data_IF_520680339887
#
_entry.id   IF_520680339887
#
_cell.length_a   1.000
_cell.length_b   1.000
_cell.length_c   1.000
_cell.angle_alpha   90.00
_cell.angle_beta   90.00
_cell.angle_gamma   90.00
#
_symmetry.space_group_name_H-M   'P 1'
#
loop_
_entity.id
_entity.type
_entity.pdbx_description
1 polymer ?
#
# COMPACT_ATOMS: atom_id res chain seq x y z
N UNK A 1 41.88 -41.89 20.70
CA UNK A 1 40.34 -41.69 20.14
C UNK A 1 40.05 -40.48 20.27
N UNK A 2 39.94 -39.71 19.18
CA UNK A 2 39.58 -38.72 19.22
C UNK A 2 37.90 -37.87 18.66
N UNK A 3 37.43 -37.58 19.84
CA UNK A 3 35.82 -37.37 19.28
C UNK A 3 35.89 -36.39 18.41
N UNK A 4 34.95 -36.65 17.28
CA UNK A 4 34.66 -35.75 16.25
C UNK A 4 33.85 -34.85 16.85
N UNK A 5 33.90 -33.46 16.07
CA UNK A 5 33.32 -32.24 16.31
C UNK A 5 31.24 -32.44 15.52
N UNK A 6 30.60 -32.61 16.71
CA UNK A 6 29.26 -32.67 16.33
C UNK A 6 29.09 -30.73 15.47
N UNK A 7 29.20 -30.71 14.07
CA UNK A 7 28.72 -29.83 13.31
C UNK A 7 27.33 -29.69 13.68
N UNK A 8 26.99 -28.69 14.18
CA UNK A 8 25.53 -27.84 15.04
C UNK A 8 25.43 -27.25 13.90
N UNK A 9 24.19 -27.59 12.96
CA UNK A 9 23.75 -26.94 11.47
C UNK A 9 23.10 -25.64 12.03
N UNK A 10 24.38 -24.28 12.13
CA UNK A 10 24.34 -23.44 12.30
C UNK A 10 22.79 -22.39 11.07
N UNK A 11 21.99 -22.42 11.47
CA UNK A 11 20.66 -21.39 10.92
C UNK A 11 20.47 -21.43 9.66
N UNK A 12 19.50 -22.52 10.07
CA UNK A 12 18.24 -21.84 9.41
C UNK A 12 17.58 -21.10 9.65
N UNK A 13 17.58 -19.81 9.56
CA UNK A 13 17.20 -18.38 9.68
C UNK A 13 14.97 -18.53 9.25
N UNK A 14 14.47 -19.26 10.35
CA UNK A 14 13.58 -18.95 10.02
C UNK A 14 12.96 -17.84 9.96
N UNK A 15 12.11 -17.34 8.65
CA UNK A 15 12.38 -15.78 8.30
C UNK A 15 10.89 -15.86 9.29
N UNK A 16 10.83 -15.61 10.09
CA UNK A 16 10.04 -14.56 10.26
C UNK A 16 8.72 -14.26 9.62
N UNK A 17 7.40 -14.88 9.50
CA UNK A 17 6.34 -14.38 8.56
C UNK A 17 6.07 -12.65 8.72
N UNK A 18 6.22 -12.20 8.10
CA UNK A 18 5.97 -10.61 8.19
C UNK A 18 4.92 -10.30 9.09
N UNK A 19 4.68 -9.18 9.75
CA UNK A 19 3.13 -8.89 10.35
C UNK A 19 2.54 -8.60 9.24
N UNK A 20 1.16 -9.04 9.07
CA UNK A 20 -0.04 -8.45 8.25
C UNK A 20 0.00 -6.83 9.12
N UNK A 21 -0.17 -5.79 8.16
CA UNK A 21 -0.52 -4.03 8.12
C UNK A 21 -1.56 -3.98 9.21
N UNK A 22 -1.39 -3.54 10.43
CA UNK A 22 -2.77 -3.24 11.09
C UNK A 22 -3.91 -2.92 10.39
N UNK A 23 -4.98 -2.80 10.61
CA UNK A 23 -6.37 -2.52 10.18
C UNK A 23 -6.10 -1.03 10.23
N UNK A 24 -6.01 -0.54 10.66
CA UNK A 24 -6.27 1.12 11.01
C UNK A 24 -4.91 2.04 10.39
N UNK A 25 -4.18 1.13 10.02
CA UNK A 25 -3.18 1.59 8.96
C UNK A 25 -3.39 1.81 7.62
N UNK A 26 -4.40 0.53 7.14
CA UNK A 26 -5.15 0.66 5.73
C UNK A 26 -5.94 1.35 5.75
N UNK A 27 -6.80 1.25 6.72
CA UNK A 27 -8.04 2.66 7.12
C UNK A 27 -7.56 3.78 6.56
N UNK A 28 -6.07 4.45 7.14
CA UNK A 28 -5.95 5.69 6.70
C UNK A 28 -5.42 5.89 5.48
N UNK A 29 -5.02 4.62 4.94
CA UNK A 29 -4.59 4.95 3.34
C UNK A 29 -5.60 4.73 2.49
N UNK A 30 -6.73 3.99 2.63
CA UNK A 30 -8.07 4.12 1.98
C UNK A 30 -8.48 5.34 2.22
N UNK A 31 -8.73 5.77 3.07
CA UNK A 31 -9.26 7.01 3.42
C UNK A 31 -8.86 8.21 2.37
N UNK A 32 -7.23 8.15 2.82
CA UNK A 32 -6.04 9.19 2.22
C UNK A 32 -6.81 9.16 0.28
N UNK A 33 -6.91 7.87 0.11
CA UNK A 33 -6.82 7.79 -1.52
C UNK A 33 -8.37 8.62 -1.90
N UNK A 34 -9.45 7.92 -0.90
CA UNK A 34 -10.41 8.65 -1.15
C UNK A 34 -10.98 10.23 -0.92
N UNK A 35 -10.19 10.99 -0.38
CA UNK A 35 -10.00 12.12 -0.30
C UNK A 35 -9.47 12.71 -1.75
N UNK A 36 -8.58 11.89 -2.28
CA UNK A 36 -7.64 12.00 -3.53
C UNK A 36 -8.54 12.24 -4.71
N UNK A 37 -9.30 10.84 -4.45
CA UNK A 37 -10.53 10.63 -5.43
C UNK A 37 -12.03 11.71 -5.50
N UNK A 38 -12.12 12.21 -4.40
CA UNK A 38 -13.10 13.33 -4.08
C UNK A 38 -12.65 13.98 -4.42
N UNK A 39 -11.68 14.54 -4.75
CA UNK A 39 -10.73 16.21 -4.74
C UNK A 39 -10.60 16.77 -3.76
N UNK A 40 -10.56 16.18 -2.62
CA UNK A 40 -10.35 16.76 -1.46
C UNK A 40 -8.76 16.88 -1.24
N UNK A 41 -8.27 16.30 -2.09
CA UNK A 41 -6.42 16.28 -1.96
C UNK A 41 -6.02 15.88 -3.83
N UNK A 42 -5.00 16.45 -3.86
CA UNK A 42 -4.42 16.23 -4.87
C UNK A 42 -3.68 15.00 -5.44
N UNK A 43 -3.73 14.32 -6.28
CA UNK A 43 -3.27 12.80 -6.29
C UNK A 43 -1.88 12.69 -6.57
N UNK A 44 -1.16 13.54 -7.01
CA UNK A 44 0.45 14.02 -6.75
C UNK A 44 0.63 14.07 -5.70
N UNK A 45 0.08 14.23 -4.46
CA UNK A 45 0.71 14.08 -3.01
C UNK A 45 0.94 13.04 -2.47
N UNK A 46 -0.08 12.17 -3.34
CA UNK A 46 -0.02 10.66 -2.40
C UNK A 46 1.50 10.13 -2.87
N UNK A 47 2.49 10.75 -3.72
CA UNK A 47 3.74 10.18 -4.16
C UNK A 47 4.38 10.13 -3.06
N UNK A 48 4.08 11.17 -1.62
CA UNK A 48 4.75 11.59 -0.54
C UNK A 48 4.11 10.22 0.35
N UNK A 49 3.34 8.99 -0.30
CA UNK A 49 2.83 8.05 0.81
C UNK A 49 3.11 6.49 0.65
N UNK A 50 2.74 5.76 0.74
CA UNK A 50 3.30 4.44 0.68
C UNK A 50 2.06 4.42 -0.14
N UNK A 51 1.98 4.64 -1.55
CA UNK A 51 1.07 4.49 -2.32
C UNK A 51 2.07 4.07 -3.99
N UNK A 52 1.74 2.74 -4.42
CA UNK A 52 2.72 2.47 -5.78
C UNK A 52 2.10 3.84 -6.67
N UNK A 53 3.20 3.99 -7.85
CA UNK A 53 3.16 4.84 -8.63
C UNK A 53 1.71 4.79 -9.58
N UNK A 54 1.64 3.19 -10.31
CA UNK A 54 0.98 2.66 -11.27
C UNK A 54 -0.86 3.80 -10.50
N UNK A 55 -0.98 3.16 -9.14
CA UNK A 55 -2.32 3.48 -8.16
C UNK A 55 -2.45 5.32 -8.73
N UNK A 56 -1.55 5.75 -8.35
CA UNK A 56 -1.49 7.42 -8.23
C UNK A 56 -2.00 7.96 -9.77
N UNK A 57 -1.45 7.10 -11.02
CA UNK A 57 -1.13 7.21 -12.46
C UNK A 57 -2.81 6.72 -12.58
N UNK A 58 -3.38 5.52 -12.15
CA UNK A 58 -4.69 5.44 -12.37
C UNK A 58 -5.77 6.33 -12.08
N UNK A 59 -5.54 6.92 -10.85
CA UNK A 59 -6.31 7.77 -9.87
C UNK A 59 -6.66 8.83 -10.98
N UNK A 60 -5.46 9.20 -10.99
CA UNK A 60 -5.33 10.50 -11.98
C UNK A 60 -6.21 10.25 -13.30
N UNK A 61 -5.93 9.47 -14.03
CA UNK A 61 -7.01 8.96 -15.36
C UNK A 61 -7.98 9.15 -14.84
N UNK A 62 -8.47 8.35 -13.62
CA UNK A 62 -9.81 8.18 -13.50
C UNK A 62 -10.42 9.34 -13.36
N UNK A 63 -10.12 10.31 -12.53
CA UNK A 63 -10.57 11.69 -12.18
C UNK A 63 -10.50 12.43 -13.97
N UNK A 64 -9.44 12.18 -14.48
CA UNK A 64 -9.57 13.08 -15.66
C UNK A 64 -11.09 12.71 -16.74
N UNK A 65 -10.94 11.01 -16.72
CA UNK A 65 -12.53 10.56 -17.57
C UNK A 65 -13.73 10.82 -16.98
N UNK A 66 -13.76 10.89 -15.34
CA UNK A 66 -14.77 11.61 -14.88
C UNK A 66 -14.99 13.06 -14.77
N UNK A 67 -13.99 13.83 -14.91
CA UNK A 67 -14.45 15.12 -14.85
C UNK A 67 -14.90 15.21 -16.52
N UNK A 68 -14.51 14.92 -17.48
CA UNK A 68 -14.78 14.70 -19.08
C UNK A 68 -16.83 14.11 -19.01
N UNK A 69 -16.50 13.02 -18.40
CA UNK A 69 -17.83 12.46 -18.57
C UNK A 69 -19.09 13.78 -17.75
N UNK A 70 -18.82 14.31 -17.03
CA UNK A 70 -19.79 14.75 -15.86
C UNK A 70 -20.21 16.29 -16.41
N UNK A 71 -19.43 16.74 -17.48
CA UNK A 71 -20.32 17.66 -18.48
C UNK A 71 -19.95 19.60 -17.55
N UNK A 72 -20.19 19.35 -16.27
CA UNK A 72 -19.87 20.32 -15.22
C UNK A 72 -18.90 19.66 -14.00
N UNK A 73 -18.46 20.34 -13.67
CA UNK A 73 -16.95 20.64 -12.39
C UNK A 73 -17.44 19.23 -11.18
N UNK A 74 -16.89 17.98 -10.99
CA UNK A 74 -17.04 16.89 -10.00
C UNK A 74 -17.56 17.63 -8.98
N UNK A 75 -18.89 17.68 -8.46
CA UNK A 75 -19.79 17.95 -7.13
C UNK A 75 -18.66 17.23 -6.11
N UNK A 76 -17.82 18.29 -5.16
CA UNK A 76 -17.04 17.83 -4.25
C UNK A 76 -18.19 16.74 -3.17
N UNK A 77 -18.16 15.40 -3.36
CA UNK A 77 -19.18 14.70 -2.43
C UNK A 77 -18.52 14.91 -1.50
N UNK A 78 -19.32 15.15 -0.17
CA UNK A 78 -19.45 15.51 1.15
C UNK A 78 -18.71 14.08 1.40
N UNK A 79 -17.51 14.17 2.17
CA UNK A 79 -16.51 13.13 3.12
C UNK A 79 -16.89 11.68 2.91
N UNK A 80 -15.76 11.07 1.89
CA UNK A 80 -15.98 10.10 2.56
C UNK A 80 -15.46 9.59 3.64
N UNK A 81 -15.67 8.38 3.80
CA UNK A 81 -15.26 7.62 5.62
C UNK A 81 -15.02 6.43 5.33
N UNK A 82 -14.17 5.98 6.30
CA UNK A 82 -13.82 4.25 6.29
C UNK A 82 -15.09 4.09 7.23
N UNK A 83 -15.66 2.55 7.14
CA UNK A 83 -16.36 2.36 8.32
C UNK A 83 -15.94 1.64 8.78
N UNK A 84 -15.40 0.25 7.97
CA UNK A 84 -14.69 -1.07 8.15
C UNK A 84 -13.39 -1.50 7.37
N UNK A 85 -12.51 -2.11 8.00
CA UNK A 85 -11.21 -2.53 6.88
C UNK A 85 -11.07 -3.74 7.50
N UNK A 86 -11.77 -4.31 6.37
CA UNK A 86 -10.35 -6.44 6.82
C UNK A 86 -9.20 -6.25 5.83
N UNK A 87 -8.36 -7.18 6.82
CA UNK A 87 -6.73 -7.27 6.10
C UNK A 87 -6.67 -8.82 6.07
N UNK A 88 -7.07 -9.46 5.25
CA UNK A 88 -6.56 -10.98 4.90
C UNK A 88 -5.30 -11.05 5.32
N UNK A 89 -5.14 -12.62 5.22
CA UNK A 89 -3.92 -13.32 5.82
C UNK A 89 -2.83 -13.32 4.29
N UNK A 90 -1.80 -13.66 4.04
CA UNK A 90 -1.22 -13.66 2.71
C UNK A 90 -1.32 -15.08 2.35
N UNK A 91 -1.59 -15.12 1.52
CA UNK A 91 -1.86 -16.58 0.88
C UNK A 91 -0.82 -17.51 0.70
N UNK A 92 0.45 -16.53 0.50
CA UNK A 92 1.70 -17.60 0.35
C UNK A 92 3.08 -17.19 1.27
N UNK A 93 3.28 -17.84 1.92
CA UNK A 93 4.57 -16.93 2.48
C UNK A 93 5.52 -16.95 1.27
N UNK A 94 5.48 -15.80 0.42
CA UNK A 94 6.48 -15.25 -0.44
C UNK A 94 7.28 -14.11 0.08
N UNK A 95 8.88 -13.67 -0.49
CA UNK A 95 9.84 -13.11 0.33
C UNK A 95 9.28 -11.64 0.47
N UNK A 96 7.95 -11.36 -0.40
CA UNK A 96 7.24 -10.10 -0.82
C UNK A 96 5.90 -10.46 -0.31
N UNK A 97 5.26 -10.58 0.23
CA UNK A 97 3.98 -10.98 0.29
C UNK A 97 3.10 -9.87 0.09
N UNK A 98 2.17 -10.37 -0.98
CA UNK A 98 0.83 -9.38 -1.06
C UNK A 98 -0.31 -10.16 -0.27
N UNK A 99 -0.65 -8.46 0.18
CA UNK A 99 -2.02 -8.89 1.25
C UNK A 99 -2.83 -8.36 0.69
N UNK A 100 -4.12 -8.97 0.06
CA UNK A 100 -5.57 -8.77 0.29
C UNK A 100 -6.86 -7.73 1.33
N UNK A 101 -6.86 -6.71 0.67
CA UNK A 101 -7.94 -5.95 2.12
C UNK A 101 -8.78 -5.84 1.41
N UNK A 102 -9.98 -5.49 2.29
CA UNK A 102 -11.72 -5.01 1.87
C UNK A 102 -12.32 -3.90 2.70
N UNK A 103 -12.83 -2.95 2.29
CA UNK A 103 -12.94 -1.96 3.47
C UNK A 103 -14.16 -1.78 2.59
N UNK A 104 -15.33 -1.27 3.83
CA UNK A 104 -16.43 -0.62 3.50
C UNK A 104 -16.36 0.68 3.77
N UNK A 105 -17.18 1.57 2.86
CA UNK A 105 -16.78 2.81 2.62
C UNK A 105 -18.26 3.58 2.68
N UNK A 106 -18.60 5.00 3.54
CA UNK A 106 -19.48 5.84 3.44
C UNK A 106 -19.01 6.83 2.31
N UNK A 107 -19.92 7.05 1.07
CA UNK A 107 -19.88 8.10 0.73
C UNK A 107 -21.36 8.74 0.17
N UNK A 108 -21.65 10.21 0.47
CA UNK A 108 -22.80 10.25 1.02
C UNK A 108 -23.61 9.49 1.80
N UNK A 109 -25.39 8.91 0.76
CA UNK A 109 -26.08 7.98 1.54
C UNK A 109 -25.47 6.62 1.31
N UNK A 110 -24.44 6.44 0.59
CA UNK A 110 -24.25 4.74 0.16
C UNK A 110 -23.66 4.48 0.86
N UNK A 111 -23.47 2.86 0.96
CA UNK A 111 -22.33 2.35 1.44
C UNK A 111 -21.42 1.48 0.03
N UNK A 112 -20.16 1.77 -0.26
CA UNK A 112 -19.56 1.24 -0.95
C UNK A 112 -18.30 0.04 -0.96
N UNK A 113 -18.03 -0.93 -1.19
CA UNK A 113 -16.81 -1.65 -1.46
C UNK A 113 -15.34 -1.08 -1.71
N UNK A 114 -14.56 -1.24 -1.15
CA UNK A 114 -12.97 -0.81 -1.84
C UNK A 114 -12.52 -1.91 -1.69
N UNK A 115 -11.58 -2.52 -2.25
CA UNK A 115 -10.68 -3.48 -2.28
C UNK A 115 -9.49 -3.46 -3.15
N UNK A 116 -8.27 -4.22 -2.41
CA UNK A 116 -7.14 -4.16 -3.05
C UNK A 116 -5.96 -4.59 -2.67
N UNK A 117 -4.59 -4.05 -2.42
CA UNK A 117 -3.54 -5.17 -1.86
C UNK A 117 -2.35 -4.45 -1.71
N UNK A 118 -2.03 -4.34 -0.13
CA UNK A 118 -0.62 -4.27 0.38
C UNK A 118 0.84 -4.89 -0.75
N UNK A 119 1.62 -4.46 -0.90
CA UNK A 119 2.75 -5.37 -0.53
C UNK A 119 4.14 -4.66 0.33
N UNK A 120 4.82 -5.67 0.71
CA UNK A 120 6.30 -5.23 1.67
C UNK A 120 6.92 -4.84 0.81
N UNK A 121 7.82 -3.91 0.96
CA UNK A 121 8.78 -3.80 0.22
C UNK A 121 9.87 -3.09 1.57
N UNK A 122 10.77 -4.01 2.02
CA UNK A 122 12.10 -3.69 2.68
C UNK A 122 13.11 -3.14 1.57
N UNK A 123 13.72 -2.06 1.66
CA UNK A 123 14.87 -1.44 1.38
C UNK A 123 16.16 -2.51 1.33
N UNK A 124 16.41 -2.85 0.45
CA UNK A 124 17.61 -3.83 0.16
C UNK A 124 18.90 -3.21 0.79
N UNK A 125 19.55 -3.56 2.07
CA UNK A 125 20.58 -2.64 2.35
C UNK A 125 21.54 -2.87 1.19
N UNK A 126 21.70 -2.42 -0.09
CA UNK A 126 23.12 -1.96 -0.45
C UNK A 126 24.15 -1.53 0.49
N UNK A 127 25.21 -2.19 0.80
CA UNK A 127 26.60 -2.64 1.31
C UNK A 127 26.85 -1.14 0.35
N UNK A 128 26.66 0.08 1.47
CA UNK A 128 27.47 1.54 0.61
C UNK A 128 28.64 1.16 0.33
N UNK A 129 29.46 0.68 -0.56
CA UNK A 129 30.79 1.11 -0.62
C UNK A 129 31.06 2.29 -1.13
N UNK A 130 31.30 3.11 -1.33
CA UNK A 130 32.40 4.48 -1.53
C UNK A 130 31.83 5.56 -2.40
N UNK A 131 31.42 6.72 -2.13
CA UNK A 131 31.46 7.98 -3.02
C UNK A 131 30.24 8.30 -4.10
N UNK A 132 29.76 9.22 -3.30
CA UNK A 132 28.85 10.08 -4.13
C UNK A 132 27.75 10.69 -3.96
N UNK A 133 27.89 11.91 -4.18
CA UNK A 133 26.91 13.19 -3.27
C UNK A 133 25.18 13.16 -4.02
N UNK A 134 24.68 12.48 -4.40
CA UNK A 134 22.83 11.81 -4.63
C UNK A 134 22.89 10.82 -4.54
N UNK A 135 22.67 10.16 -3.02
CA UNK A 135 22.05 9.55 -2.41
C UNK A 135 20.36 9.15 -3.06
N UNK A 136 20.24 7.52 -3.52
CA UNK A 136 18.91 7.50 -4.36
C UNK A 136 17.74 7.97 -3.17
N UNK A 137 16.37 8.55 -4.10
CA UNK A 137 15.64 8.97 -3.00
C UNK A 137 14.90 7.59 -2.29
N UNK A 138 15.13 7.90 -1.06
CA UNK A 138 14.98 6.83 -0.32
C UNK A 138 13.30 5.80 -0.73
N UNK A 139 13.92 4.67 -1.21
CA UNK A 139 12.68 3.42 -1.85
C UNK A 139 11.90 3.56 -0.52
N UNK A 140 10.55 3.48 -0.52
CA UNK A 140 9.39 3.63 1.03
C UNK A 140 9.65 1.67 1.70
N UNK A 141 10.31 2.40 2.78
CA UNK A 141 10.34 0.64 3.43
C UNK A 141 8.86 0.57 4.38
N UNK A 142 8.37 -0.44 4.04
CA UNK A 142 7.16 -0.63 4.46
C UNK A 142 5.91 -1.59 3.57
N UNK A 143 4.68 -1.44 4.21
CA UNK A 143 3.51 -1.77 3.72
C UNK A 143 2.83 -0.80 2.64
N UNK A 144 3.15 -0.76 1.00
CA UNK A 144 3.02 -0.29 0.46
C UNK A 144 1.64 -0.61 -0.30
N UNK A 145 0.54 0.37 -0.78
CA UNK A 145 -0.52 0.03 -1.53
C UNK A 145 -0.33 -0.20 -3.02
N UNK A 146 -0.37 -1.64 -3.27
CA UNK A 146 0.22 -1.51 -4.96
C UNK A 146 -1.41 -1.79 -5.78
N UNK A 147 -2.35 -1.70 -5.25
CA UNK A 147 -3.83 -2.01 -5.88
C UNK A 147 -4.78 -1.61 -4.78
N UNK A 148 -5.47 -0.41 -5.26
CA UNK A 148 -7.16 -0.25 -4.95
C UNK A 148 -8.25 0.32 -6.00
N UNK A 149 -9.54 -0.34 -5.62
CA UNK A 149 -10.35 -0.19 -6.62
C UNK A 149 -11.87 0.19 -5.73
N UNK A 150 -12.24 1.24 -6.12
CA UNK A 150 -14.37 0.96 -5.90
C UNK A 150 -14.60 0.26 -6.84
N UNK A 151 -15.47 -0.44 -5.79
CA UNK A 151 -16.65 -1.60 -6.33
C UNK A 151 -17.78 -1.24 -6.28
#
# INVERSE_FOLDING_TARGET
MVPAPIYTDCTTAKRSPLPPPAPGHVARLVQVWLEAWDGHRAPASLRKGPFAGEIIERLILQRELAARNAGATPRRQSGASVVSVRVQAPAHRTAAPKVPFCASVRRGSRIRAVAGYLQFYRPRRQQSHAGGLYGPRRAPSGWVMTSVRLI
#
